data_IF_808571404713
#
_entry.id   IF_808571404713
#
_cell.length_a   1.000
_cell.length_b   1.000
_cell.length_c   1.000
_cell.angle_alpha   90.00
_cell.angle_beta   90.00
_cell.angle_gamma   90.00
#
_symmetry.space_group_name_H-M   'P 1'
#
loop_
_entity.id
_entity.type
_entity.pdbx_description
1 polymer ?
#
# COMPACT_ATOMS: atom_id res chain seq x y z
N UNK A 1 -12.50 7.37 9.85
CA UNK A 1 -13.70 7.06 9.27
C UNK A 1 -14.93 8.34 9.19
N UNK A 2 -15.13 9.38 10.74
CA UNK A 2 -15.96 10.13 11.00
C UNK A 2 -15.59 11.09 10.14
N UNK A 3 -14.30 11.69 9.80
CA UNK A 3 -13.95 13.56 9.13
C UNK A 3 -14.22 12.88 7.83
N UNK A 4 -13.95 11.50 7.12
CA UNK A 4 -14.50 11.63 5.90
C UNK A 4 -16.16 11.51 5.86
N UNK A 5 -16.89 10.83 6.47
CA UNK A 5 -18.30 10.90 6.46
C UNK A 5 -18.69 12.57 6.62
N UNK A 6 -18.12 13.33 7.18
CA UNK A 6 -18.54 14.76 7.38
C UNK A 6 -18.20 15.71 6.32
N UNK A 7 -16.83 15.15 5.54
CA UNK A 7 -16.57 16.03 4.41
C UNK A 7 -17.86 15.27 3.29
N UNK A 8 -18.13 14.40 3.14
CA UNK A 8 -19.00 13.93 2.05
C UNK A 8 -20.43 14.06 2.65
N UNK A 9 -20.70 14.84 3.71
CA UNK A 9 -21.88 15.22 4.27
C UNK A 9 -23.04 14.20 4.69
N UNK A 10 -22.41 12.52 4.88
CA UNK A 10 -23.15 11.57 5.43
C UNK A 10 -23.19 11.91 6.66
N UNK A 11 -22.70 12.64 7.64
CA UNK A 11 -22.23 12.75 8.77
C UNK A 11 -22.37 14.11 9.28
N UNK A 12 -22.88 14.46 10.66
CA UNK A 12 -22.77 15.84 11.58
C UNK A 12 -22.03 14.98 12.90
N UNK A 13 -20.71 15.76 13.45
CA UNK A 13 -20.00 15.50 14.37
C UNK A 13 -19.76 16.18 15.33
N UNK A 14 -20.45 15.83 16.55
CA UNK A 14 -20.44 17.33 17.73
C UNK A 14 -19.20 16.60 18.51
N UNK A 15 -18.74 17.40 19.37
CA UNK A 15 -17.94 17.25 20.53
C UNK A 15 -18.81 18.11 22.02
N UNK A 16 -19.90 16.87 22.41
CA UNK A 16 -21.11 17.29 23.79
C UNK A 16 -20.00 17.35 24.69
N UNK A 17 -20.15 18.85 25.40
CA UNK A 17 -19.35 19.02 26.68
C UNK A 17 -19.74 19.50 27.52
N UNK A 18 -19.75 19.14 29.05
CA UNK A 18 -20.94 19.66 30.31
C UNK A 18 -20.88 21.34 30.36
N UNK A 19 -21.63 21.92 29.26
CA UNK A 19 -21.48 23.12 29.14
C UNK A 19 -21.86 23.94 30.78
N UNK A 20 -23.08 23.97 31.55
CA UNK A 20 -23.16 24.49 32.95
C UNK A 20 -21.95 24.08 33.93
N UNK A 21 -21.42 23.54 34.01
CA UNK A 21 -20.00 23.16 34.86
C UNK A 21 -19.23 24.07 34.77
N UNK A 22 -19.19 23.42 32.97
CA UNK A 22 -17.35 25.04 32.21
C UNK A 22 -18.04 26.17 32.51
N UNK A 23 -19.30 26.73 32.69
CA UNK A 23 -19.47 28.37 33.10
C UNK A 23 -19.40 28.23 34.06
N UNK A 24 -20.15 27.48 35.07
CA UNK A 24 -19.69 27.88 36.69
C UNK A 24 -18.13 27.96 37.01
N UNK A 25 -17.44 27.03 36.36
CA UNK A 25 -16.18 27.30 36.67
C UNK A 25 -15.42 28.79 36.06
N UNK A 26 -16.19 28.91 35.09
CA UNK A 26 -15.59 30.45 34.19
C UNK A 26 -16.12 31.25 35.04
N UNK A 27 -16.95 31.47 35.87
CA UNK A 27 -17.97 32.40 36.51
C UNK A 27 -16.95 32.13 37.76
N UNK A 28 -16.43 31.68 38.47
CA UNK A 28 -15.81 31.33 39.66
C UNK A 28 -14.76 32.33 39.38
N UNK A 29 -14.05 31.91 38.35
CA UNK A 29 -12.76 32.45 37.81
C UNK A 29 -12.47 34.19 37.62
N UNK A 30 -13.55 34.70 37.19
CA UNK A 30 -13.38 35.96 36.92
C UNK A 30 -14.54 36.77 37.45
N UNK A 31 -15.49 36.14 38.70
CA UNK A 31 -16.24 36.91 39.26
C UNK A 31 -15.60 36.79 40.49
N UNK A 32 -15.31 37.96 41.66
CA UNK A 32 -14.44 37.33 42.64
C UNK A 32 -15.07 38.21 43.73
N UNK A 33 -16.59 38.62 43.27
CA UNK A 33 -17.95 39.45 44.57
C UNK A 33 -19.24 39.72 43.67
N UNK A 34 -19.99 39.60 44.79
CA UNK A 34 -21.47 39.86 43.94
C UNK A 34 -21.49 41.56 44.30
N UNK A 35 -21.81 42.23 42.70
CA UNK A 35 -21.88 43.20 42.46
C UNK A 35 -23.55 43.87 41.26
N UNK A 36 -24.37 43.80 42.26
CA UNK A 36 -25.83 44.39 41.33
C UNK A 36 -25.70 45.39 40.00
N UNK A 37 -24.39 45.81 39.66
CA UNK A 37 -24.65 46.39 38.40
C UNK A 37 -23.73 45.78 37.60
N UNK A 38 -22.56 44.98 38.05
CA UNK A 38 -21.46 44.90 37.23
C UNK A 38 -21.68 42.79 37.04
N UNK A 39 -22.17 42.22 38.01
CA UNK A 39 -21.88 41.09 38.29
C UNK A 39 -22.93 40.29 36.82
N UNK A 40 -23.87 41.00 36.11
CA UNK A 40 -25.23 40.39 35.41
C UNK A 40 -24.18 40.76 33.73
N UNK A 41 -23.34 41.52 33.35
CA UNK A 41 -22.52 41.79 32.48
C UNK A 41 -21.32 40.89 32.54
N UNK A 42 -21.28 40.68 33.44
CA UNK A 42 -19.72 39.81 33.65
C UNK A 42 -19.61 38.07 33.46
N UNK A 43 -21.57 37.78 34.27
CA UNK A 43 -22.03 36.59 33.61
C UNK A 43 -21.93 36.42 31.77
N UNK A 44 -23.02 37.15 31.49
CA UNK A 44 -23.04 37.66 30.05
C UNK A 44 -21.50 37.51 29.12
N UNK A 45 -20.81 38.27 29.43
CA UNK A 45 -19.39 38.55 28.74
C UNK A 45 -18.63 37.03 28.90
N UNK A 46 -18.94 36.42 30.04
CA UNK A 46 -18.31 35.05 30.40
C UNK A 46 -19.35 33.83 29.29
N UNK A 47 -20.29 33.91 29.15
CA UNK A 47 -21.19 33.18 28.59
C UNK A 47 -20.62 33.53 27.08
N UNK A 48 -20.89 34.37 26.50
CA UNK A 48 -20.48 35.00 25.35
C UNK A 48 -19.09 34.70 24.72
N UNK A 49 -17.88 34.91 25.32
CA UNK A 49 -16.47 34.11 26.18
C UNK A 49 -16.43 32.96 24.94
N UNK A 50 -17.08 31.83 26.26
CA UNK A 50 -16.97 30.45 25.89
C UNK A 50 -17.62 29.96 24.68
N UNK A 51 -19.05 30.70 24.51
CA UNK A 51 -19.63 30.39 23.14
C UNK A 51 -19.39 30.13 21.99
N UNK A 52 -18.59 31.76 22.06
CA UNK A 52 -17.87 32.33 20.96
C UNK A 52 -16.82 31.89 20.27
N UNK A 53 -15.58 31.83 21.36
CA UNK A 53 -14.13 31.96 21.47
C UNK A 53 -13.53 30.20 21.78
N UNK A 54 -14.25 30.11 23.03
CA UNK A 54 -13.47 28.76 23.87
C UNK A 54 -14.06 27.74 23.72
N UNK A 55 -15.04 27.47 23.47
CA UNK A 55 -15.92 26.35 23.16
C UNK A 55 -15.50 25.49 21.73
N UNK A 56 -14.95 26.35 20.68
CA UNK A 56 -15.05 26.36 19.37
C UNK A 56 -13.72 26.19 19.13
N UNK A 57 -13.04 26.25 19.76
CA UNK A 57 -11.04 26.54 19.92
C UNK A 57 -11.37 25.24 20.72
N UNK A 58 -11.26 24.73 22.05
CA UNK A 58 -10.92 23.59 22.01
C UNK A 58 -11.93 22.70 21.43
N UNK A 59 -13.25 22.20 21.10
CA UNK A 59 -13.42 21.75 20.01
C UNK A 59 -12.76 21.49 19.13
N UNK A 60 -11.89 22.16 17.89
CA UNK A 60 -10.75 21.94 16.93
C UNK A 60 -9.40 21.62 17.71
N UNK A 61 -9.53 21.96 18.78
CA UNK A 61 -7.88 20.87 19.36
C UNK A 61 -8.39 19.62 19.36
N UNK A 62 -9.15 19.15 20.54
CA UNK A 62 -9.63 17.83 21.03
C UNK A 62 -9.90 17.18 19.33
N UNK A 63 -10.67 17.41 18.26
CA UNK A 63 -10.42 17.07 16.93
C UNK A 63 -9.39 16.87 16.22
N UNK A 64 -8.42 18.07 16.35
CA UNK A 64 -6.87 17.19 15.29
C UNK A 64 -5.89 16.80 16.59
N UNK A 65 -6.37 16.37 17.63
CA UNK A 65 -5.41 15.79 18.81
C UNK A 65 -5.93 13.57 18.42
N UNK A 66 -7.30 13.81 18.35
CA UNK A 66 -8.19 12.99 17.72
C UNK A 66 -8.03 12.28 16.54
N UNK A 67 -7.54 13.37 15.56
CA UNK A 67 -7.33 12.24 14.61
C UNK A 67 -5.95 12.00 14.29
N UNK A 68 -4.91 13.05 14.48
CA UNK A 68 -3.73 12.88 15.12
C UNK A 68 -3.50 11.36 15.57
N UNK A 69 -4.19 11.00 16.57
CA UNK A 69 -3.74 9.58 17.58
C UNK A 69 -4.11 8.48 16.24
N UNK A 70 -5.52 8.79 15.40
CA UNK A 70 -6.09 8.07 14.48
C UNK A 70 -5.28 7.71 13.59
N UNK A 71 -4.67 8.54 12.90
CA UNK A 71 -3.73 8.34 11.66
C UNK A 71 -2.66 7.99 12.14
N UNK A 72 -1.66 7.95 12.82
CA UNK A 72 -0.81 7.26 13.71
C UNK A 72 -1.18 5.84 13.86
N UNK A 73 -2.38 5.66 14.92
CA UNK A 73 -2.84 3.93 14.76
C UNK A 73 -3.24 3.40 13.10
N UNK A 74 -3.29 4.35 12.24
CA UNK A 74 -3.34 3.62 11.21
C UNK A 74 -2.33 3.53 10.58
N UNK A 75 -1.49 4.40 10.20
CA UNK A 75 0.24 4.08 9.92
C UNK A 75 1.05 2.84 10.21
N UNK A 76 0.54 2.34 12.10
CA UNK A 76 1.00 1.49 12.33
C UNK A 76 0.06 0.29 12.12
N UNK A 77 -0.93 -0.04 12.07
CA UNK A 77 -1.70 -1.00 11.34
C UNK A 77 -0.68 -1.49 10.10
N UNK A 78 -1.07 -0.29 9.08
CA UNK A 78 -0.15 -0.57 7.40
C UNK A 78 1.43 -0.77 7.63
N UNK A 79 2.13 0.03 8.71
CA UNK A 79 3.46 -0.89 8.57
C UNK A 79 3.85 -2.12 9.06
N UNK A 80 2.80 -2.74 9.97
CA UNK A 80 2.55 -4.11 10.01
C UNK A 80 2.20 -5.27 8.93
N UNK A 81 1.39 -4.87 8.51
CA UNK A 81 0.60 -5.18 7.19
C UNK A 81 1.89 -5.60 5.76
N UNK A 82 2.07 -4.20 5.93
CA UNK A 82 3.65 -3.99 4.98
C UNK A 82 4.76 -5.23 5.35
N UNK A 83 4.57 -5.74 6.66
CA UNK A 83 5.91 -5.88 6.61
C UNK A 83 6.04 -7.61 6.87
N UNK A 84 4.28 -8.00 7.46
CA UNK A 84 4.29 -9.12 7.12
C UNK A 84 4.17 -9.96 5.76
N UNK A 85 4.01 -8.74 4.67
CA UNK A 85 3.95 -8.80 3.46
C UNK A 85 5.39 -9.34 2.25
N UNK A 86 6.20 -8.54 2.85
CA UNK A 86 7.72 -8.05 2.61
C UNK A 86 8.41 -9.30 3.10
N UNK A 87 8.05 -9.85 4.40
CA UNK A 87 8.97 -10.81 5.12
C UNK A 87 8.13 -12.13 5.14
N UNK A 88 7.14 -12.71 3.92
CA UNK A 88 6.97 -13.58 3.29
C UNK A 88 8.07 -14.46 2.99
N UNK A 89 8.14 -15.98 3.61
CA UNK A 89 9.00 -16.45 3.59
C UNK A 89 9.37 -17.47 2.06
N UNK A 90 10.83 -17.38 1.63
CA UNK A 90 10.81 -17.50 0.34
C UNK A 90 10.25 -19.13 0.01
N UNK A 91 10.39 -19.49 -1.03
CA UNK A 91 9.89 -20.91 -1.61
C UNK A 91 11.08 -21.71 -1.90
N UNK A 92 11.66 -22.35 -1.18
CA UNK A 92 13.10 -23.02 -0.75
C UNK A 92 13.09 -24.55 -2.08
N UNK A 93 14.33 -24.89 -2.43
CA UNK A 93 14.39 -26.13 -3.04
C UNK A 93 13.56 -26.24 -4.26
N UNK A 94 13.40 -24.92 -5.38
CA UNK A 94 12.60 -24.68 -6.37
C UNK A 94 13.55 -23.98 -7.57
N UNK A 95 13.63 -24.45 -8.70
CA UNK A 95 13.98 -23.40 -9.70
C UNK A 95 12.77 -22.90 -10.12
N UNK A 96 12.90 -21.16 -9.90
CA UNK A 96 11.81 -20.36 -9.97
C UNK A 96 11.97 -19.79 -11.25
N UNK A 97 10.96 -19.11 -12.09
CA UNK A 97 10.84 -18.73 -13.30
C UNK A 97 10.32 -17.10 -12.52
N UNK A 98 11.30 -16.23 -13.04
CA UNK A 98 10.51 -14.63 -11.99
C UNK A 98 9.59 -14.54 -13.00
N UNK A 99 8.27 -13.46 -13.60
CA UNK A 99 7.60 -12.95 -14.36
C UNK A 99 7.46 -11.34 -14.03
N UNK A 100 7.48 -10.14 -14.42
CA UNK A 100 7.25 -8.87 -13.99
C UNK A 100 6.73 -8.94 -15.29
N UNK A 101 5.39 -9.00 -15.18
CA UNK A 101 4.26 -8.43 -16.29
C UNK A 101 4.72 -7.00 -16.84
N UNK A 102 4.24 -6.78 -18.12
CA UNK A 102 4.59 -5.78 -18.90
C UNK A 102 3.67 -5.35 -19.65
N UNK A 103 3.27 -4.44 -20.53
CA UNK A 103 2.58 -4.46 -22.04
C UNK A 103 4.19 -4.25 -22.85
N UNK A 104 3.77 -2.81 -23.33
CA UNK A 104 5.20 -2.21 -24.40
C UNK A 104 6.44 -2.42 -23.76
N UNK A 105 7.46 -2.36 -23.11
CA UNK A 105 8.32 -3.23 -22.94
C UNK A 105 8.60 -4.01 -22.49
N UNK A 106 7.80 -5.20 -23.35
CA UNK A 106 7.84 -6.69 -22.79
C UNK A 106 8.07 -6.95 -21.22
N UNK A 107 7.79 -8.16 -21.17
CA UNK A 107 7.54 -8.97 -19.49
C UNK A 107 8.74 -9.67 -19.49
N UNK A 108 9.33 -9.03 -18.34
CA UNK A 108 11.16 -9.32 -17.78
C UNK A 108 10.94 -10.85 -17.05
N UNK A 109 11.68 -11.38 -17.11
CA UNK A 109 12.00 -12.69 -16.71
C UNK A 109 13.22 -13.15 -16.03
N UNK A 110 13.43 -13.88 -15.31
CA UNK A 110 14.68 -13.89 -14.30
C UNK A 110 14.56 -15.24 -13.95
N UNK A 111 15.27 -16.73 -14.22
CA UNK A 111 15.33 -17.69 -13.76
C UNK A 111 16.37 -17.69 -12.47
N UNK A 112 16.17 -18.40 -11.07
CA UNK A 112 16.78 -18.70 -9.82
C UNK A 112 16.81 -19.93 -9.59
N UNK A 113 17.77 -20.15 -9.17
CA UNK A 113 18.12 -21.55 -8.65
C UNK A 113 17.61 -21.80 -7.25
N UNK A 114 17.41 -23.09 -6.90
CA UNK A 114 17.06 -23.34 -5.11
C UNK A 114 18.07 -22.75 -4.19
N UNK A 115 19.11 -21.91 -4.63
CA UNK A 115 20.08 -21.49 -4.02
C UNK A 115 19.57 -19.60 -3.64
N UNK A 116 18.87 -19.39 -4.42
CA UNK A 116 18.60 -18.08 -4.48
C UNK A 116 19.16 -17.20 -5.40
N UNK A 117 20.02 -17.73 -6.41
CA UNK A 117 20.62 -17.25 -7.07
C UNK A 117 20.32 -17.34 -8.68
N UNK A 118 20.50 -16.14 -9.34
CA UNK A 118 20.24 -15.56 -10.26
C UNK A 118 21.07 -16.50 -11.70
N UNK A 119 20.29 -17.42 -12.78
CA UNK A 119 21.05 -18.08 -13.51
C UNK A 119 20.45 -17.53 -14.96
N UNK A 120 19.59 -16.76 -15.37
CA UNK A 120 19.38 -16.32 -16.88
C UNK A 120 18.48 -15.06 -16.32
N UNK A 121 18.49 -14.08 -17.36
CA UNK A 121 17.56 -13.56 -17.18
C UNK A 121 17.01 -12.95 -18.84
N UNK A 122 16.18 -12.95 -19.41
CA UNK A 122 15.56 -12.32 -20.62
C UNK A 122 14.18 -11.33 -21.11
N UNK A 123 13.59 -11.21 -21.88
CA UNK A 123 12.54 -10.38 -22.12
C UNK A 123 11.65 -10.98 -23.29
N UNK A 124 10.01 -11.03 -23.28
CA UNK A 124 9.47 -11.53 -24.17
C UNK A 124 8.47 -10.65 -24.64
N UNK A 125 7.75 -10.89 -25.25
CA UNK A 125 6.33 -10.06 -25.56
C UNK A 125 5.14 -11.03 -25.72
N UNK A 126 4.34 -11.71 -25.10
CA UNK A 126 3.37 -12.05 -25.07
C UNK A 126 2.00 -11.40 -24.81
N UNK A 127 1.98 -10.37 -24.39
CA UNK A 127 1.15 -9.52 -23.91
C UNK A 127 0.98 -8.23 -25.08
N UNK A 128 -0.02 -7.30 -25.34
CA UNK A 128 -0.60 -6.48 -26.45
C UNK A 128 0.28 -4.90 -25.58
N UNK A 129 0.62 -4.57 -26.76
CA UNK A 129 0.81 -4.32 -28.36
C UNK A 129 1.71 -5.67 -29.12
N UNK A 130 1.40 -6.67 -29.51
CA UNK A 130 1.82 -8.03 -30.03
C UNK A 130 1.67 -8.27 -31.64
N UNK A 131 2.72 -9.49 -31.94
CA UNK A 131 1.83 -10.27 -33.05
C UNK A 131 1.77 -11.53 -32.60
N UNK A 132 1.25 -12.57 -33.54
CA UNK A 132 1.05 -13.69 -33.38
C UNK A 132 2.60 -14.57 -33.69
N UNK A 133 3.68 -13.93 -34.77
CA UNK A 133 4.91 -14.33 -34.18
C UNK A 133 5.44 -14.15 -32.93
N UNK A 134 5.53 -13.03 -32.65
CA UNK A 134 6.22 -12.79 -31.44
C UNK A 134 5.51 -13.69 -29.96
N UNK A 135 4.51 -13.72 -30.11
CA UNK A 135 3.77 -14.73 -29.26
C UNK A 135 4.73 -16.20 -29.50
N UNK A 136 4.31 -17.07 -30.82
CA UNK A 136 5.13 -17.71 -31.19
C UNK A 136 6.48 -18.11 -30.44
N UNK A 137 7.05 -16.77 -30.37
CA UNK A 137 8.41 -16.66 -30.35
C UNK A 137 8.73 -16.79 -29.09
N UNK A 138 7.77 -16.02 -28.08
CA UNK A 138 7.99 -16.53 -26.92
C UNK A 138 7.58 -18.00 -26.55
N UNK A 139 6.67 -18.28 -26.74
CA UNK A 139 6.23 -19.63 -26.62
C UNK A 139 7.47 -21.02 -26.91
N UNK A 140 8.05 -20.41 -28.01
CA UNK A 140 9.70 -21.48 -28.24
C UNK A 140 10.64 -21.26 -27.03
N UNK A 141 10.82 -19.66 -26.96
CA UNK A 141 11.63 -19.75 -26.09
C UNK A 141 11.29 -19.75 -25.12
N UNK A 142 10.55 -19.99 -23.98
CA UNK A 142 9.75 -20.71 -22.50
C UNK A 142 9.71 -21.92 -22.57
N UNK A 143 9.95 -22.57 -23.82
CA UNK A 143 9.95 -24.30 -23.40
C UNK A 143 11.17 -24.13 -23.40
N UNK A 144 12.11 -23.68 -24.30
CA UNK A 144 13.74 -24.05 -24.13
C UNK A 144 13.81 -23.86 -22.69
N UNK A 145 13.75 -22.76 -22.16
CA UNK A 145 13.86 -22.18 -20.68
C UNK A 145 13.54 -22.69 -19.57
N UNK A 146 12.16 -23.54 -19.60
CA UNK A 146 11.74 -24.99 -18.75
C UNK A 146 12.44 -25.77 -19.02
N UNK A 147 13.32 -26.56 -19.86
CA UNK A 147 13.69 -27.57 -20.22
C UNK A 147 15.43 -27.50 -19.77
N UNK A 148 15.86 -26.20 -20.62
CA UNK A 148 17.30 -26.32 -19.88
C UNK A 148 17.95 -26.14 -18.06
N UNK A 149 16.12 -25.34 -17.69
CA UNK A 149 17.08 -24.84 -16.44
C UNK A 149 16.13 -26.09 -15.40
N UNK A 150 15.53 -26.95 -15.76
CA UNK A 150 14.70 -27.37 -15.13
C UNK A 150 13.51 -26.60 -14.22
N UNK A 151 12.74 -26.27 -14.49
CA UNK A 151 12.08 -24.96 -14.21
C UNK A 151 10.59 -25.84 -13.63
N UNK A 152 10.06 -25.48 -12.14
CA UNK A 152 8.92 -26.54 -11.77
C UNK A 152 8.73 -25.01 -11.49
N UNK A 153 8.44 -24.20 -10.89
CA UNK A 153 7.68 -23.20 -10.44
C UNK A 153 7.69 -21.77 -11.44
N UNK A 154 6.90 -20.80 -11.83
CA UNK A 154 6.69 -19.54 -12.74
C UNK A 154 5.71 -18.88 -11.54
N UNK A 155 6.75 -17.67 -10.77
CA UNK A 155 6.23 -16.46 -9.66
C UNK A 155 5.76 -15.63 -10.86
N UNK A 156 4.85 -15.03 -10.68
CA UNK A 156 4.24 -14.11 -11.50
C UNK A 156 3.92 -12.88 -10.94
N UNK A 157 4.44 -11.56 -11.00
CA UNK A 157 4.04 -10.78 -10.15
C UNK A 157 2.61 -9.78 -10.61
N UNK A 158 1.74 -9.57 -9.73
CA UNK A 158 0.01 -9.04 -9.61
C UNK A 158 -0.08 -7.69 -10.14
N UNK A 159 1.07 -7.00 -10.89
CA UNK A 159 0.48 -6.00 -11.61
C UNK A 159 0.09 -5.40 -12.98
N UNK A 160 0.72 -4.83 -14.02
CA UNK A 160 -0.31 -4.63 -15.08
C UNK A 160 0.47 -5.76 -15.79
N UNK A 161 -0.73 -6.06 -16.97
CA UNK A 161 -0.72 -7.14 -17.90
C UNK A 161 -0.39 -8.81 -17.14
N UNK A 162 -1.00 -8.65 -15.59
CA UNK A 162 -0.84 -9.86 -14.90
C UNK A 162 -1.91 -10.80 -15.25
N UNK A 163 -3.31 -10.68 -15.54
CA UNK A 163 -3.94 -10.99 -16.29
C UNK A 163 -3.79 -11.87 -17.66
N UNK A 164 -3.42 -11.01 -18.44
CA UNK A 164 -2.92 -11.46 -19.96
C UNK A 164 -1.68 -12.38 -19.69
N UNK A 165 -0.64 -12.14 -18.82
CA UNK A 165 0.41 -13.05 -18.62
C UNK A 165 0.11 -14.45 -17.85
N UNK A 166 -0.87 -14.43 -17.19
CA UNK A 166 -1.59 -15.37 -16.83
C UNK A 166 -2.24 -16.47 -17.66
N UNK A 167 -2.87 -15.96 -18.44
CA UNK A 167 -3.83 -16.46 -19.81
C UNK A 167 -2.73 -17.21 -21.00
N UNK A 168 -1.91 -16.44 -20.82
CA UNK A 168 -0.48 -16.91 -21.88
C UNK A 168 0.42 -18.44 -20.99
N UNK A 169 0.65 -18.05 -20.04
CA UNK A 169 1.12 -19.21 -19.13
C UNK A 169 0.29 -20.21 -18.86
N UNK A 170 -1.23 -20.26 -19.09
CA UNK A 170 -2.18 -21.64 -18.67
C UNK A 170 -1.88 -22.16 -20.27
N UNK A 171 -2.09 -21.03 -21.17
CA UNK A 171 -2.44 -22.13 -22.58
C UNK A 171 -0.24 -22.62 -23.13
N UNK A 172 0.64 -22.02 -22.63
CA UNK A 172 1.44 -22.63 -22.49
C UNK A 172 2.21 -24.07 -21.82
N UNK A 173 1.12 -23.54 -20.48
CA UNK A 173 1.53 -25.14 -19.76
C UNK A 173 0.57 -26.32 -20.14
N UNK A 174 -0.29 -25.97 -21.52
CA UNK A 174 -0.82 -27.46 -21.93
C UNK A 174 -0.28 -27.94 -22.97
N UNK A 175 0.80 -27.26 -23.64
CA UNK A 175 1.70 -27.74 -24.46
C UNK A 175 2.84 -27.98 -24.00
N UNK A 176 3.16 -28.37 -22.96
CA UNK A 176 4.81 -28.56 -22.38
C UNK A 176 4.33 -30.21 -21.80
N UNK A 177 5.21 -30.98 -21.62
CA UNK A 177 4.91 -32.15 -20.88
C UNK A 177 5.30 -32.30 -19.65
N UNK A 178 6.75 -31.21 -18.58
CA UNK A 178 6.39 -31.34 -17.81
C UNK A 178 5.52 -30.34 -16.58
N UNK A 179 5.82 -31.09 -15.20
CA UNK A 179 4.98 -30.48 -14.39
C UNK A 179 5.73 -29.12 -13.97
N UNK A 180 5.04 -27.89 -14.56
CA UNK A 180 5.57 -26.70 -13.81
C UNK A 180 4.16 -26.12 -13.60
N UNK A 181 4.18 -25.86 -12.02
CA UNK A 181 3.20 -24.69 -11.43
C UNK A 181 3.63 -23.26 -11.82
N UNK A 182 2.48 -22.59 -11.45
CA UNK A 182 2.74 -21.10 -11.51
C UNK A 182 1.94 -20.44 -10.63
N UNK A 183 1.81 -19.25 -9.71
CA UNK A 183 1.67 -18.86 -8.63
C UNK A 183 1.75 -17.32 -8.80
N UNK A 184 0.43 -16.43 -9.05
CA UNK A 184 0.72 -14.84 -8.76
C UNK A 184 0.90 -14.17 -7.50
N UNK A 185 1.78 -13.65 -7.16
CA UNK A 185 2.32 -12.83 -6.32
C UNK A 185 2.22 -11.27 -6.16
N UNK A 186 2.03 -11.03 -5.16
CA UNK A 186 2.47 -8.96 -5.00
C UNK A 186 4.05 -8.84 -5.08
N UNK A 187 3.67 -8.00 -6.03
CA UNK A 187 5.41 -7.58 -6.81
C UNK A 187 5.01 -5.96 -5.83
N UNK A 188 4.83 -5.65 -5.22
CA UNK A 188 4.77 -4.09 -4.16
C UNK A 188 6.33 -4.00 -3.98
N UNK A 189 6.85 -4.97 -3.52
CA UNK A 189 8.15 -5.33 -2.44
C UNK A 189 9.28 -5.23 -3.43
N UNK A 190 8.89 -5.92 -4.52
CA UNK A 190 10.01 -6.16 -5.90
C UNK A 190 10.10 -4.88 -6.18
N UNK A 191 8.82 -3.81 -6.79
CA UNK A 191 9.15 -2.89 -7.23
C UNK A 191 9.67 -1.53 -5.99
N UNK A 192 9.35 -1.81 -4.88
CA UNK A 192 10.11 -0.42 -4.03
C UNK A 192 11.66 -1.11 -3.84
N UNK A 193 12.06 -2.63 -3.85
CA UNK A 193 13.72 -3.28 -3.63
C UNK A 193 14.03 -2.73 -4.83
N UNK A 194 14.12 -2.86 -5.94
CA UNK A 194 14.64 -2.77 -7.42
C UNK A 194 15.19 -1.28 -7.68
N UNK A 195 13.97 -0.59 -7.46
CA UNK A 195 14.48 0.91 -7.48
C UNK A 195 15.38 2.10 -6.35
N UNK A 196 15.77 0.72 -5.27
CA UNK A 196 16.35 1.38 -4.11
C UNK A 196 17.91 1.11 -3.94
N UNK A 197 18.58 2.52 -3.11
CA UNK A 197 20.37 2.08 -3.39
C UNK A 197 20.63 0.74 -2.94
N UNK A 198 20.30 -0.05 -2.40
CA UNK A 198 20.48 -1.72 -2.05
C UNK A 198 20.05 -2.37 -3.00
N UNK A 199 19.15 -2.32 -4.00
CA UNK A 199 19.61 -3.30 -4.91
C UNK A 199 20.09 -2.71 -6.15
N UNK A 200 20.62 -1.70 -5.98
CA UNK A 200 21.89 -1.04 -6.82
C UNK A 200 23.08 -1.56 -6.73
N UNK A 201 23.34 -1.47 -5.15
CA UNK A 201 24.59 -2.09 -4.32
C UNK A 201 24.77 -3.69 -5.02
N UNK A 202 23.89 -4.09 -4.42
CA UNK A 202 23.68 -5.78 -5.05
C UNK A 202 23.19 -6.64 -6.27
N UNK A 203 22.89 -5.23 -7.16
CA UNK A 203 22.82 -5.92 -8.27
C UNK A 203 23.18 -5.12 -9.22
N UNK A 204 24.76 -4.48 -9.35
CA UNK A 204 24.90 -3.22 -10.18
C UNK A 204 24.84 -3.33 -11.83
N UNK A 205 24.74 -4.52 -11.85
CA UNK A 205 24.98 -5.13 -13.89
C UNK A 205 23.69 -5.12 -14.05
N UNK A 206 22.71 -5.12 -13.64
CA UNK A 206 20.98 -5.18 -13.67
C UNK A 206 20.28 -3.93 -13.90
N UNK A 207 19.34 -3.56 -14.89
CA UNK A 207 18.94 -2.67 -14.54
C UNK A 207 16.83 -3.09 -13.52
N UNK A 208 16.77 -1.48 -13.31
CA UNK A 208 15.71 -1.83 -12.50
C UNK A 208 14.46 -3.14 -12.75
N UNK A 209 14.38 -3.27 -13.86
CA UNK A 209 13.61 -4.19 -14.14
C UNK A 209 13.94 -5.75 -14.36
N UNK A 210 15.32 -5.85 -13.84
CA UNK A 210 16.25 -6.97 -13.65
C UNK A 210 16.17 -7.49 -12.26
N UNK A 211 16.16 -6.24 -11.21
CA UNK A 211 16.55 -6.45 -9.82
C UNK A 211 15.44 -6.73 -9.40
#
# INVERSE_FOLDING_TARGET
ALNRGEKEKFLTVKIEAPQEDILRYLEKKVIHGENPHTTPILKEAVEDSYKRLIAPAIEREIRSDLTEKAEDGAISVFKKNLHQLLMQPPIVGQTVLGWDPAFRTGCKLAVVDPTGKVIGTTVIYPTAPTTPKKIQASKDLLKKIIEKYNITLISVGNGTASRESEQFIVELLKEIPQKVQYVIVNEAGASVYSASKLASEEFPKFDVGQR
#
